data_IF_264778880373
#
_entry.id   IF_264778880373
#
_cell.length_a   1.000
_cell.length_b   1.000
_cell.length_c   1.000
_cell.angle_alpha   90.00
_cell.angle_beta   90.00
_cell.angle_gamma   90.00
#
_symmetry.space_group_name_H-M   'P 1'
#
loop_
_entity.id
_entity.type
_entity.pdbx_description
1 polymer ?
#
# COMPACT_ATOMS: atom_id res chain seq x y z
N UNK A 1 31.09 3.57 59.55
CA UNK A 1 30.69 2.78 58.77
C UNK A 1 29.96 3.50 57.43
N UNK A 2 30.45 3.48 56.10
CA UNK A 2 30.08 4.33 55.22
C UNK A 2 28.56 3.77 54.79
N UNK A 3 27.49 4.84 54.57
CA UNK A 3 26.56 4.50 53.88
C UNK A 3 26.17 4.83 52.57
N UNK A 4 26.54 4.18 51.56
CA UNK A 4 26.85 4.11 50.16
C UNK A 4 25.12 4.23 49.47
N UNK A 5 24.45 5.32 48.60
CA UNK A 5 22.98 5.16 48.19
C UNK A 5 23.54 4.89 46.75
N UNK A 6 23.17 3.89 46.74
CA UNK A 6 23.35 3.42 45.02
C UNK A 6 20.78 4.36 44.57
N UNK A 7 22.06 4.67 43.50
CA UNK A 7 21.03 5.74 42.59
C UNK A 7 21.09 4.76 41.41
N UNK A 8 19.40 4.28 41.35
CA UNK A 8 19.14 3.79 40.55
C UNK A 8 18.67 4.28 39.27
N UNK A 9 19.23 4.33 38.20
CA UNK A 9 18.66 5.39 37.25
C UNK A 9 17.45 4.43 36.05
N UNK A 10 16.09 4.60 36.54
CA UNK A 10 15.33 3.93 35.74
C UNK A 10 15.42 4.86 34.30
N UNK A 11 15.99 4.31 33.16
CA UNK A 11 16.19 4.70 31.99
C UNK A 11 14.38 4.00 31.31
N UNK A 12 13.42 5.15 31.55
CA UNK A 12 12.24 5.00 30.85
C UNK A 12 12.66 4.91 29.17
N UNK A 13 12.39 3.47 28.88
CA UNK A 13 11.82 3.12 27.78
C UNK A 13 10.74 3.47 26.85
N UNK A 14 10.56 5.26 26.51
CA UNK A 14 9.23 5.96 26.08
C UNK A 14 8.60 4.68 24.78
N UNK A 15 7.73 4.39 24.95
CA UNK A 15 7.10 3.21 23.71
C UNK A 15 7.02 4.40 22.36
N UNK A 16 8.12 3.59 21.10
CA UNK A 16 7.98 3.82 20.04
C UNK A 16 6.76 4.55 19.31
N UNK A 17 7.14 6.01 19.29
CA UNK A 17 5.21 6.19 18.38
C UNK A 17 5.29 5.63 17.96
N UNK A 18 4.02 4.45 17.39
CA UNK A 18 3.81 3.96 16.22
C UNK A 18 3.32 5.13 14.98
N UNK A 19 4.65 4.97 13.74
CA UNK A 19 3.94 5.90 12.80
C UNK A 19 2.56 5.73 12.44
N UNK A 20 2.05 7.50 12.16
CA UNK A 20 1.33 7.30 11.60
C UNK A 20 0.13 6.83 10.74
N UNK A 21 -1.16 5.83 10.46
CA UNK A 21 -0.60 5.31 9.13
C UNK A 21 -0.37 5.05 7.82
N UNK A 22 -0.15 6.72 7.53
CA UNK A 22 -0.12 7.68 6.02
C UNK A 22 1.19 8.30 6.50
N UNK A 23 1.91 8.23 7.88
CA UNK A 23 3.18 8.91 7.37
C UNK A 23 4.27 8.94 6.14
N UNK A 24 4.18 7.22 5.78
CA UNK A 24 5.54 6.99 5.02
C UNK A 24 4.59 5.88 4.10
N UNK A 25 4.79 5.93 2.89
CA UNK A 25 4.89 4.18 2.45
C UNK A 25 4.87 3.11 2.76
N UNK A 26 5.77 2.85 3.32
CA UNK A 26 5.73 1.67 4.63
C UNK A 26 4.62 1.19 5.28
N UNK A 27 4.13 2.75 6.32
CA UNK A 27 3.34 2.66 7.07
C UNK A 27 2.03 2.30 6.93
N UNK A 28 1.51 2.75 5.29
CA UNK A 28 0.72 2.66 4.58
C UNK A 28 0.25 1.34 4.42
N UNK A 29 1.32 0.72 3.68
CA UNK A 29 1.23 -0.70 3.19
C UNK A 29 1.16 -1.37 4.42
N UNK A 30 1.80 -0.99 5.49
CA UNK A 30 2.10 -2.24 7.13
C UNK A 30 0.26 -1.94 7.67
N UNK A 31 0.02 -0.55 7.48
CA UNK A 31 -1.65 -0.52 8.07
C UNK A 31 -2.51 -1.60 7.32
N UNK A 32 -2.54 -1.19 5.91
CA UNK A 32 -3.08 -2.76 5.73
C UNK A 32 -3.28 -3.70 6.04
N UNK A 33 -2.24 -4.52 5.81
CA UNK A 33 -1.84 -5.87 6.35
C UNK A 33 -2.45 -5.91 7.58
N UNK A 34 -2.31 -5.14 8.98
CA UNK A 34 -2.32 -5.24 10.20
C UNK A 34 -3.95 -5.20 10.00
N UNK A 35 -4.59 -3.81 9.38
CA UNK A 35 -6.57 -4.68 9.45
C UNK A 35 -6.68 -5.67 8.83
N UNK A 36 -6.60 -6.54 8.09
CA UNK A 36 -7.20 -7.66 7.50
C UNK A 36 -6.46 -8.69 8.21
N UNK A 37 -5.20 -8.67 8.78
CA UNK A 37 -4.98 -9.94 9.70
C UNK A 37 -4.93 -9.99 11.15
N UNK A 38 -5.62 -11.06 11.84
CA UNK A 38 -6.00 -11.34 12.64
C UNK A 38 -7.04 -13.08 13.08
N UNK A 39 -7.13 -12.80 14.18
CA UNK A 39 -7.94 -14.27 14.56
C UNK A 39 -9.23 -13.75 14.02
N UNK A 40 -10.40 -15.04 13.68
CA UNK A 40 -11.40 -14.93 13.54
C UNK A 40 -12.37 -13.81 14.34
N UNK A 41 -13.10 -13.13 13.76
CA UNK A 41 -13.55 -11.73 14.32
C UNK A 41 -14.28 -10.55 13.10
N UNK A 42 -14.59 -9.30 13.38
CA UNK A 42 -14.84 -8.34 13.41
C UNK A 42 -13.70 -7.43 12.76
N UNK A 43 -12.98 -7.02 11.77
CA UNK A 43 -12.11 -6.18 11.70
C UNK A 43 -12.29 -4.55 11.93
N UNK A 44 -11.12 -3.49 12.26
CA UNK A 44 -11.74 -1.83 12.23
C UNK A 44 -11.67 -2.28 11.01
N UNK A 45 -12.47 -1.80 10.34
CA UNK A 45 -13.13 -1.09 9.07
C UNK A 45 -13.56 0.48 9.29
N UNK A 46 -13.52 1.09 9.88
CA UNK A 46 -13.04 2.14 10.47
C UNK A 46 -11.79 2.57 9.71
N UNK A 47 -10.70 2.12 10.82
CA UNK A 47 -9.25 1.74 10.47
C UNK A 47 -9.18 1.92 8.57
N UNK A 48 -9.13 0.58 8.52
CA UNK A 48 -9.40 0.36 6.60
C UNK A 48 -9.61 1.35 5.68
N UNK A 49 -11.04 1.80 5.76
CA UNK A 49 -11.26 2.77 5.25
C UNK A 49 -10.69 3.86 5.08
N UNK A 50 -10.34 4.56 6.06
CA UNK A 50 -9.60 5.68 6.12
C UNK A 50 -8.11 5.67 5.64
N UNK A 51 -7.56 3.97 5.47
CA UNK A 51 -6.28 4.21 4.68
C UNK A 51 -6.45 4.55 3.10
N UNK A 52 -8.22 4.60 2.69
CA UNK A 52 -8.05 4.30 0.97
C UNK A 52 -8.31 5.82 1.15
N UNK A 53 -7.79 5.91 -0.55
CA UNK A 53 -8.40 7.84 -1.22
C UNK A 53 -9.45 7.80 -2.04
N UNK A 54 -10.59 8.95 -1.97
CA UNK A 54 -11.38 8.69 -3.03
C UNK A 54 -11.53 8.09 -4.23
N UNK A 55 -12.33 7.34 -4.29
CA UNK A 55 -12.14 6.84 -5.79
C UNK A 55 -11.46 5.34 -5.72
N UNK A 56 -10.93 5.08 -4.57
CA UNK A 56 -9.42 3.91 -4.60
C UNK A 56 -10.41 2.94 -4.96
N UNK A 57 -9.72 1.31 -5.44
CA UNK A 57 -10.10 0.79 -6.28
C UNK A 57 -9.27 -0.74 -5.19
N UNK A 58 -9.88 -1.67 -5.20
CA UNK A 58 -9.39 -3.03 -5.04
C UNK A 58 -9.84 -4.08 -6.20
N UNK A 59 -8.81 -4.70 -6.61
CA UNK A 59 -8.92 -5.90 -8.17
C UNK A 59 -8.36 -6.76 -7.68
N UNK A 60 -8.91 -7.59 -7.74
CA UNK A 60 -8.64 -9.30 -7.63
C UNK A 60 -8.32 -10.39 -9.31
N UNK A 61 -7.47 -10.55 -9.41
CA UNK A 61 -7.53 -11.43 -10.63
C UNK A 61 -8.60 -12.64 -10.34
N UNK A 62 -9.31 -12.87 -11.23
CA UNK A 62 -9.91 -14.45 -11.30
C UNK A 62 -8.89 -15.23 -12.83
N UNK A 63 -9.09 -16.54 -12.50
CA UNK A 63 -8.70 -17.35 -13.27
C UNK A 63 -9.96 -17.99 -13.58
N UNK A 64 -10.33 -18.34 -14.92
CA UNK A 64 -11.32 -19.40 -15.24
C UNK A 64 -11.09 -19.82 -16.41
N UNK A 65 -11.89 -20.79 -16.44
CA UNK A 65 -11.82 -21.67 -17.71
C UNK A 65 -11.83 -20.77 -19.78
N UNK A 66 -12.66 -19.76 -18.92
CA UNK A 66 -12.55 -18.46 -20.12
C UNK A 66 -11.52 -17.42 -19.91
N UNK A 67 -10.78 -17.66 -18.99
CA UNK A 67 -9.46 -16.66 -19.02
C UNK A 67 -9.09 -16.08 -18.07
N UNK A 68 -8.28 -14.92 -17.71
CA UNK A 68 -7.60 -14.27 -16.70
C UNK A 68 -8.45 -12.51 -16.71
N UNK A 69 -9.41 -12.22 -15.74
CA UNK A 69 -10.02 -11.54 -15.50
C UNK A 69 -9.78 -10.65 -14.42
N UNK A 70 -9.99 -9.84 -14.07
CA UNK A 70 -10.27 -8.58 -13.12
C UNK A 70 -11.36 -8.91 -12.32
N UNK A 71 -11.63 -8.92 -11.21
CA UNK A 71 -12.95 -8.21 -10.63
C UNK A 71 -12.47 -7.28 -9.21
N UNK A 72 -13.21 -5.98 -9.90
CA UNK A 72 -12.71 -4.63 -9.22
C UNK A 72 -14.17 -4.38 -8.57
N UNK A 73 -13.53 -3.84 -6.73
CA UNK A 73 -14.07 -3.82 -5.89
C UNK A 73 -13.65 -2.19 -5.23
N UNK A 74 -14.66 -1.52 -4.81
CA UNK A 74 -14.63 -0.87 -3.75
C UNK A 74 -14.08 -1.04 -3.07
N UNK A 75 -13.14 -0.36 -1.58
CA UNK A 75 -13.30 -0.79 -0.39
C UNK A 75 -14.44 -0.76 0.89
N UNK A 76 -15.33 -0.70 0.21
CA UNK A 76 -16.56 -0.92 0.70
C UNK A 76 -16.78 -2.43 0.46
N UNK A 77 -16.84 -2.82 -0.70
CA UNK A 77 -17.38 -3.85 -1.70
C UNK A 77 -16.97 -4.85 -1.05
N UNK A 78 -15.33 -4.66 -0.94
CA UNK A 78 -14.41 -5.59 -0.32
C UNK A 78 -14.69 -5.69 1.21
N UNK A 79 -14.68 -4.59 1.87
CA UNK A 79 -15.22 -4.82 3.50
C UNK A 79 -16.06 -5.67 3.89
N UNK A 80 -17.17 -5.94 3.28
CA UNK A 80 -18.67 -6.70 3.37
C UNK A 80 -18.50 -7.85 2.80
N UNK A 81 -17.65 -8.17 1.67
CA UNK A 81 -16.74 -9.66 1.41
C UNK A 81 -15.91 -10.73 2.19
N UNK A 82 -14.79 -9.76 2.05
CA UNK A 82 -14.06 -10.17 3.07
C UNK A 82 -14.18 -10.52 4.43
N UNK A 83 -15.38 -9.10 5.29
CA UNK A 83 -15.83 -9.59 6.31
C UNK A 83 -16.29 -10.45 6.72
N UNK A 84 -17.27 -10.95 5.86
CA UNK A 84 -18.29 -12.10 6.43
C UNK A 84 -17.41 -13.04 5.92
N UNK A 85 -16.22 -13.46 5.64
CA UNK A 85 -15.15 -14.64 5.52
C UNK A 85 -14.14 -14.66 7.60
N UNK A 86 -14.00 -13.14 7.44
CA UNK A 86 -12.93 -12.81 8.46
C UNK A 86 -13.45 -13.29 10.06
N UNK A 87 -15.31 -13.07 10.10
CA UNK A 87 -15.29 -13.49 11.26
C UNK A 87 -16.13 -14.61 11.77
N UNK A 88 -15.41 -15.48 10.79
CA UNK A 88 -15.79 -16.92 10.74
C UNK A 88 -14.74 -17.58 10.71
N UNK A 89 -13.01 -16.87 10.29
CA UNK A 89 -12.26 -17.74 10.01
C UNK A 89 -11.07 -16.48 10.61
N UNK A 90 -9.88 -17.21 11.07
CA UNK A 90 -9.09 -16.69 11.46
C UNK A 90 -8.32 -16.46 9.66
N UNK A 91 -7.50 -15.40 9.77
CA UNK A 91 -6.62 -15.57 8.20
C UNK A 91 -5.80 -13.77 8.53
N UNK A 92 -4.16 -14.70 8.36
CA UNK A 92 -2.82 -14.00 8.60
C UNK A 92 -2.48 -13.44 7.63
N UNK A 93 -2.39 -12.57 7.52
CA UNK A 93 -1.56 -11.98 5.99
C UNK A 93 -0.38 -11.36 6.54
N UNK A 94 0.81 -11.96 5.56
CA UNK A 94 1.71 -10.82 6.05
C UNK A 94 3.16 -10.56 4.72
N UNK A 95 3.53 -9.93 4.86
CA UNK A 95 4.93 -9.42 3.63
C UNK A 95 5.73 -9.89 3.63
N UNK A 96 6.21 -10.78 3.20
CA UNK A 96 7.53 -11.60 2.39
C UNK A 96 8.76 -10.38 2.08
N UNK A 97 8.28 -9.83 0.81
CA UNK A 97 9.18 -8.83 0.78
C UNK A 97 8.60 -7.68 -0.50
N UNK A 98 8.93 -6.34 -0.73
CA UNK A 98 8.37 -5.30 -1.50
C UNK A 98 9.42 -4.81 -2.69
N UNK A 99 9.10 -4.21 -3.55
CA UNK A 99 10.05 -3.35 -4.30
C UNK A 99 8.92 -1.83 -4.52
N UNK A 100 9.44 -0.91 -3.97
CA UNK A 100 9.31 0.39 -3.86
C UNK A 100 9.88 0.97 -4.59
N UNK A 101 8.98 1.57 -6.06
CA UNK A 101 9.08 2.74 -7.04
C UNK A 101 8.68 4.31 -6.49
N UNK A 102 8.94 5.31 -6.60
CA UNK A 102 8.48 6.94 -6.04
C UNK A 102 8.57 7.56 -7.14
N UNK A 103 7.89 8.58 -7.53
CA UNK A 103 7.83 9.86 -7.97
C UNK A 103 7.11 10.79 -7.57
N UNK A 104 7.31 11.95 -7.17
CA UNK A 104 6.78 12.74 -6.53
C UNK A 104 5.72 12.83 -5.31
N UNK A 105 4.40 12.87 -5.95
CA UNK A 105 3.18 12.36 -4.81
C UNK A 105 2.54 10.96 -5.36
N UNK A 106 3.19 10.02 -6.09
CA UNK A 106 2.92 8.96 -6.17
C UNK A 106 4.11 7.72 -5.94
N UNK A 107 3.63 6.34 -5.29
CA UNK A 107 4.56 5.53 -4.81
C UNK A 107 3.84 3.95 -5.34
N UNK A 108 4.56 3.01 -5.64
CA UNK A 108 4.14 1.68 -6.08
C UNK A 108 4.63 0.68 -5.32
N UNK A 109 4.10 -0.18 -4.82
CA UNK A 109 4.82 -1.07 -4.18
C UNK A 109 4.43 -2.42 -4.35
N UNK A 110 4.75 -3.36 -5.32
CA UNK A 110 4.91 -4.47 -5.44
C UNK A 110 5.55 -5.91 -4.27
N UNK A 111 4.47 -5.66 -3.38
CA UNK A 111 4.99 -6.78 -2.09
C UNK A 111 3.98 -8.03 -2.28
N UNK A 112 5.10 -8.74 -2.29
CA UNK A 112 4.83 -10.29 -2.09
C UNK A 112 4.08 -10.78 -0.66
N UNK A 113 3.28 -11.19 -0.58
CA UNK A 113 2.51 -11.57 0.96
C UNK A 113 2.49 -13.65 0.86
N UNK A 114 2.18 -13.78 1.94
CA UNK A 114 1.34 -14.96 2.28
C UNK A 114 0.67 -15.16 3.23
N UNK A 115 -0.49 -16.04 3.36
CA UNK A 115 -1.23 -16.02 3.64
C UNK A 115 -1.65 -17.33 4.42
N UNK A 116 -1.79 -16.77 6.23
CA UNK A 116 -2.06 -18.53 7.07
C UNK A 116 -3.21 -18.45 7.78
N UNK A 117 -3.36 -19.19 8.23
CA UNK A 117 -4.70 -19.33 9.52
C UNK A 117 -4.48 -19.00 10.82
N UNK A 118 -3.15 -19.58 11.13
CA UNK A 118 -2.54 -18.93 12.85
C UNK A 118 -1.29 -18.71 12.52
N UNK A 119 -0.31 -17.81 13.23
CA UNK A 119 1.02 -17.48 13.32
C UNK A 119 1.92 -18.72 13.19
N UNK A 120 2.87 -18.86 12.65
CA UNK A 120 3.64 -19.87 12.49
C UNK A 120 3.49 -21.52 11.95
N UNK A 121 2.32 -21.35 11.29
CA UNK A 121 1.75 -21.89 10.51
C UNK A 121 2.28 -22.17 8.85
N UNK A 122 2.47 -23.35 7.61
CA UNK A 122 2.48 -23.28 6.36
C UNK A 122 1.60 -22.28 6.18
N UNK A 123 1.99 -21.21 4.74
CA UNK A 123 0.96 -20.41 4.13
C UNK A 123 0.01 -21.18 3.52
N UNK A 124 -1.34 -21.10 3.31
CA UNK A 124 -2.16 -21.79 2.71
C UNK A 124 -2.10 -20.75 0.99
N UNK A 125 -1.68 -19.53 1.07
CA UNK A 125 -1.69 -18.55 0.01
C UNK A 125 -0.28 -17.94 -0.49
N UNK A 126 -0.01 -17.42 -1.04
CA UNK A 126 0.93 -16.63 -1.18
C UNK A 126 0.63 -15.85 -2.89
N UNK A 127 1.32 -14.79 -2.72
CA UNK A 127 1.00 -13.87 -4.36
C UNK A 127 1.45 -12.82 -3.92
N UNK A 128 0.87 -11.76 -4.83
CA UNK A 128 1.91 -10.23 -5.06
C UNK A 128 0.02 -9.11 -5.11
N UNK A 129 0.51 -8.00 -3.84
CA UNK A 129 -0.42 -7.20 -3.71
C UNK A 129 0.54 -5.98 -4.95
N UNK A 130 0.15 -5.93 -5.56
CA UNK A 130 0.65 -3.95 -6.10
C UNK A 130 -0.07 -3.27 -5.82
N UNK A 131 0.06 -2.50 -4.88
CA UNK A 131 -0.09 -1.07 -4.51
C UNK A 131 0.29 -0.17 -5.16
N UNK A 132 -1.00 0.82 -5.77
CA UNK A 132 -0.57 2.54 -5.74
C UNK A 132 -0.93 3.36 -5.00
N UNK A 133 -0.22 3.81 -4.20
CA UNK A 133 -0.40 5.28 -3.46
C UNK A 133 -0.01 6.41 -4.38
N UNK A 134 -0.79 7.83 -3.12
CA UNK A 134 -0.96 9.10 -3.44
C UNK A 134 -0.60 9.37 -2.43
N UNK A 135 -0.12 10.57 -2.34
CA UNK A 135 0.25 11.76 -1.07
C UNK A 135 -0.88 13.02 -1.52
N UNK A 136 -1.61 12.83 -0.57
CA UNK A 136 -3.01 14.24 -1.04
C UNK A 136 -2.20 15.08 0.02
N UNK A 137 -1.16 16.04 -0.17
CA UNK A 137 -0.91 16.92 0.77
C UNK A 137 -0.74 16.66 1.99
N UNK A 138 -1.11 15.83 2.77
CA UNK A 138 -1.13 15.03 4.25
C UNK A 138 -0.50 14.21 4.72
N UNK A 139 -0.84 12.70 4.16
CA UNK A 139 -1.07 11.66 3.89
C UNK A 139 -0.72 11.22 2.97
N UNK A 140 0.00 9.71 2.80
CA UNK A 140 -0.31 8.58 1.95
C UNK A 140 -1.44 7.82 2.21
N UNK A 141 -2.38 7.64 0.48
CA UNK A 141 -3.28 7.01 1.00
C UNK A 141 -3.74 6.12 -0.27
N UNK A 142 -3.99 4.72 0.13
CA UNK A 142 -4.47 3.95 -1.48
C UNK A 142 -5.32 3.90 -2.03
N UNK A 143 -4.47 3.61 -3.44
CA UNK A 143 -5.28 4.99 -4.72
C UNK A 143 -5.88 3.04 -5.33
N UNK A 144 -5.39 2.05 -5.31
CA UNK A 144 -5.05 1.06 -5.62
C UNK A 144 -4.53 -0.04 -5.22
N UNK A 145 -5.37 -1.36 -4.61
CA UNK A 145 -4.48 -2.51 -4.55
C UNK A 145 -5.01 -3.83 -5.62
N UNK A 146 -4.19 -3.76 -7.21
CA UNK A 146 -4.27 -5.09 -7.80
C UNK A 146 -3.46 -6.38 -7.39
N UNK A 147 -3.85 -7.83 -7.28
CA UNK A 147 -3.41 -8.99 -6.92
C UNK A 147 -3.75 -10.03 -7.53
N UNK A 148 -2.82 -10.64 -7.35
CA UNK A 148 -2.94 -11.94 -7.96
C UNK A 148 -2.22 -13.12 -7.40
N UNK A 149 -2.82 -14.16 -7.03
CA UNK A 149 -2.12 -15.18 -6.60
C UNK A 149 -1.17 -16.08 -7.29
N UNK A 150 -0.42 -16.66 -6.21
CA UNK A 150 0.49 -18.38 -6.66
C UNK A 150 -0.26 -19.07 -7.26
N UNK A 151 -0.02 -20.13 -8.45
CA UNK A 151 -1.08 -20.92 -8.63
C UNK A 151 0.15 -21.87 -9.24
N UNK A 152 -1.03 -23.37 -10.06
CA UNK A 152 0.00 -23.97 -10.51
C UNK A 152 0.34 -23.31 -12.09
N UNK A 153 1.58 -23.65 -13.11
CA UNK A 153 1.48 -22.49 -14.19
C UNK A 153 2.05 -21.33 -13.73
N UNK A 154 2.35 -20.73 -12.38
CA UNK A 154 2.30 -19.17 -12.30
C UNK A 154 3.00 -19.45 -10.79
N UNK A 155 4.14 -19.56 -10.60
CA UNK A 155 4.61 -19.94 -9.52
C UNK A 155 5.01 -18.36 -9.35
N UNK A 156 5.61 -17.97 -7.96
CA UNK A 156 6.07 -16.34 -7.58
C UNK A 156 7.70 -16.56 -8.00
N UNK A 157 8.40 -15.54 -8.73
CA UNK A 157 9.39 -15.33 -9.27
C UNK A 157 10.38 -15.27 -8.17
N UNK A 158 11.64 -15.86 -8.18
CA UNK A 158 12.63 -15.73 -6.84
C UNK A 158 12.90 -14.25 -6.55
N UNK A 159 12.83 -13.49 -7.75
CA UNK A 159 13.31 -12.05 -7.37
C UNK A 159 12.47 -11.28 -6.61
N UNK A 160 11.18 -11.74 -6.07
CA UNK A 160 10.24 -11.26 -5.34
C UNK A 160 10.10 -11.66 -4.12
N UNK A 161 10.91 -12.70 -3.82
CA UNK A 161 11.04 -13.49 -2.81
C UNK A 161 12.42 -12.97 -1.78
N UNK A 162 13.17 -11.75 -2.07
CA UNK A 162 14.28 -11.45 -1.13
C UNK A 162 14.04 -10.36 -1.24
N UNK A 163 14.12 -9.73 0.48
CA UNK A 163 13.82 -8.33 0.76
C UNK A 163 15.02 -7.63 -0.14
N UNK A 164 14.01 -6.35 -0.94
CA UNK A 164 15.06 -5.66 -1.09
C UNK A 164 15.63 -4.35 -0.62
N UNK A 165 16.73 -4.39 -0.83
CA UNK A 165 17.52 -3.05 0.33
C UNK A 165 16.34 -1.62 -0.25
N UNK A 166 16.34 -0.70 1.18
CA UNK A 166 15.50 0.03 0.76
C UNK A 166 16.48 0.96 0.17
N UNK A 167 15.50 1.66 -0.96
CA UNK A 167 15.81 2.21 -2.08
C UNK A 167 16.34 3.67 -1.16
N UNK A 168 17.57 4.44 -1.67
CA UNK A 168 18.27 5.18 -0.93
C UNK A 168 17.64 6.70 -1.15
N UNK A 169 16.59 7.22 -0.37
CA UNK A 169 15.82 7.99 -0.82
C UNK A 169 16.67 9.09 -0.89
N UNK A 170 17.03 9.78 -2.23
CA UNK A 170 18.52 10.05 -2.53
C UNK A 170 16.90 12.06 -2.39
N UNK A 171 16.98 12.43 -1.45
CA UNK A 171 16.54 14.07 -0.94
C UNK A 171 17.11 14.42 -2.03
N UNK A 172 16.82 14.43 -3.36
CA UNK A 172 16.71 15.73 -3.72
C UNK A 172 15.81 17.29 -3.89
N UNK A 173 16.69 17.84 -2.36
CA UNK A 173 15.99 19.19 -2.12
C UNK A 173 16.50 19.60 -3.67
N UNK A 174 14.94 20.43 -3.99
CA UNK A 174 15.24 21.22 -5.45
C UNK A 174 15.99 22.46 -5.30
N UNK A 175 17.22 22.46 -6.07
CA UNK A 175 18.06 23.46 -5.98
C UNK A 175 17.00 24.91 -5.66
N UNK A 176 17.44 26.15 -5.10
CA UNK A 176 16.44 27.39 -5.22
C UNK A 176 16.84 28.02 -6.92
N UNK A 177 15.47 27.99 -7.24
CA UNK A 177 15.53 28.43 -8.93
C UNK A 177 16.22 30.01 -8.56
N UNK A 178 17.55 29.38 -9.65
CA UNK A 178 18.23 30.89 -9.94
C UNK A 178 17.20 31.05 -11.29
N UNK A 179 17.28 32.88 -10.77
CA UNK A 179 16.40 33.39 -11.80
C UNK A 179 17.33 34.04 -12.92
N UNK A 180 16.99 33.29 -14.57
CA UNK A 180 17.74 34.49 -15.69
C UNK A 180 18.35 33.40 -16.20
N UNK A 181 17.05 32.41 -17.58
CA UNK A 181 17.68 33.09 -19.24
C UNK A 181 16.31 32.46 -19.75
N UNK A 182 16.45 33.17 -20.81
CA UNK A 182 15.31 32.63 -21.73
C UNK A 182 15.23 31.63 -22.68
N UNK A 183 15.01 30.23 -22.70
CA UNK A 183 15.14 28.79 -23.09
C UNK A 183 14.91 28.90 -24.80
N UNK A 184 15.36 28.88 -25.62
CA UNK A 184 14.19 28.86 -27.08
C UNK A 184 13.21 28.13 -27.34
N UNK A 185 12.44 28.12 -27.99
CA UNK A 185 11.00 28.18 -28.52
C UNK A 185 10.36 26.58 -28.56
N UNK A 186 9.46 26.16 -27.72
CA UNK A 186 8.31 25.10 -27.92
C UNK A 186 8.46 24.49 -28.46
N UNK A 187 8.46 23.13 -28.41
CA UNK A 187 7.75 22.04 -28.77
C UNK A 187 6.67 22.18 -27.57
N UNK A 188 5.26 22.21 -27.70
CA UNK A 188 3.87 21.99 -27.10
C UNK A 188 3.29 20.40 -26.96
N UNK A 189 3.86 19.97 -25.92
CA UNK A 189 2.81 18.75 -25.65
C UNK A 189 1.59 19.34 -25.31
N UNK A 190 0.60 18.54 -25.94
CA UNK A 190 -0.67 18.46 -26.08
C UNK A 190 -1.33 18.14 -24.88
N UNK A 191 -1.33 18.41 -23.85
CA UNK A 191 -2.50 18.68 -22.64
C UNK A 191 -4.11 18.42 -23.46
N UNK A 192 -4.55 17.32 -23.56
CA UNK A 192 -5.75 17.21 -23.68
C UNK A 192 -6.73 17.80 -22.13
N UNK A 193 -7.27 18.55 -22.40
CA UNK A 193 -8.38 19.23 -21.61
C UNK A 193 -9.86 18.80 -21.62
N UNK A 194 -9.89 17.85 -20.85
CA UNK A 194 -11.21 16.78 -20.81
C UNK A 194 -12.34 17.31 -20.22
N UNK A 195 -11.80 18.70 -19.78
CA UNK A 195 -13.16 19.71 -18.93
C UNK A 195 -14.16 20.16 -19.86
N UNK A 196 -14.17 20.39 -20.80
CA UNK A 196 -15.13 20.98 -21.86
C UNK A 196 -16.29 20.47 -22.55
N UNK A 197 -17.53 20.80 -22.29
CA UNK A 197 -18.73 19.85 -22.62
C UNK A 197 -18.59 19.88 -24.38
N UNK A 198 -19.08 18.87 -25.10
CA UNK A 198 -19.16 18.75 -26.51
C UNK A 198 -20.36 19.85 -26.92
N UNK A 199 -19.69 20.79 -27.77
CA UNK A 199 -21.17 21.56 -28.36
C UNK A 199 -22.14 20.84 -29.37
N UNK A 200 -23.63 21.42 -28.46
CA UNK A 200 -24.60 20.93 -28.99
C UNK A 200 -24.85 21.25 -30.24
N UNK A 201 -25.30 20.04 -31.16
CA UNK A 201 -25.22 20.32 -32.70
C UNK A 201 -26.32 21.68 -33.01
N UNK A 202 -26.32 21.70 -34.40
CA UNK A 202 -27.33 22.53 -35.17
C UNK A 202 -26.55 22.75 -36.64
N UNK A 203 -27.63 21.85 -37.92
CA UNK A 203 -27.57 22.24 -38.78
C UNK A 203 -26.81 21.92 -39.92
#
# INVERSE_FOLDING_TARGET
>A
MRRMVLVMLLASVAPIARAADGDSVESITQAVYDVISGPAGIRDWARFRSLFAEGARLISMRVTAEGAAPNVMTPDDYSQRAGASFEKNAFYESELSRRVEMFGNIAHVFSTYESRRAPGEKPFARGINSFQLVKDGKAWKVMTILWDQEREGSPLPQKYLVPSAPAKVANSRPAPAEAGAPGPAGLRIIHADISRPAPAGAE
#
